data_IF_355953976269
#
_entry.id   IF_355953976269
#
_cell.length_a   1.000
_cell.length_b   1.000
_cell.length_c   1.000
_cell.angle_alpha   90.00
_cell.angle_beta   90.00
_cell.angle_gamma   90.00
#
_symmetry.space_group_name_H-M   'P 1'
#
loop_
_entity.id
_entity.type
_entity.pdbx_description
1 polymer ?
#
# COMPACT_ATOMS: atom_id res chain seq x y z
N UNK A 1 -8.06 -31.95 6.98
CA UNK A 1 -8.41 -31.95 8.81
C UNK A 1 -6.89 -31.18 9.10
N UNK A 2 -7.24 -29.33 8.79
CA UNK A 2 -8.45 -28.77 9.48
C UNK A 2 -8.57 -27.75 8.41
N UNK A 3 -9.76 -27.30 8.18
CA UNK A 3 -10.40 -26.35 7.51
C UNK A 3 -10.13 -25.25 8.94
N UNK A 4 -9.48 -24.59 9.36
CA UNK A 4 -10.19 -23.60 10.19
C UNK A 4 -11.06 -21.98 9.76
N UNK A 5 -12.02 -22.17 10.14
CA UNK A 5 -12.88 -20.96 10.15
C UNK A 5 -12.75 -19.62 9.82
N UNK A 6 -12.89 -18.80 8.80
CA UNK A 6 -13.92 -18.09 8.76
C UNK A 6 -14.69 -17.79 8.87
N UNK A 7 -14.58 -17.39 10.38
CA UNK A 7 -16.11 -16.72 11.17
C UNK A 7 -15.86 -15.25 10.79
N UNK A 8 -16.96 -15.47 9.29
CA UNK A 8 -16.68 -13.58 9.57
C UNK A 8 -18.41 -13.52 9.64
N UNK A 9 -18.13 -12.47 10.92
CA UNK A 9 -19.47 -11.90 11.97
C UNK A 9 -19.37 -10.64 11.11
N UNK A 10 -20.40 -9.96 11.20
CA UNK A 10 -21.18 -8.77 10.41
C UNK A 10 -20.70 -7.39 11.64
N UNK A 11 -20.25 -6.35 11.31
CA UNK A 11 -20.41 -4.83 11.48
C UNK A 11 -18.83 -4.19 11.98
N UNK A 12 -17.74 -3.57 11.04
CA UNK A 12 -16.70 -3.37 11.11
C UNK A 12 -15.89 -4.43 10.89
N UNK A 13 -15.34 -5.35 10.10
CA UNK A 13 -14.36 -6.28 9.72
C UNK A 13 -12.67 -5.87 10.50
N UNK A 14 -12.96 -6.01 11.70
CA UNK A 14 -12.06 -6.45 12.27
C UNK A 14 -11.28 -7.65 12.24
N UNK A 15 -10.03 -7.60 11.35
CA UNK A 15 -9.58 -8.49 10.87
C UNK A 15 -8.76 -9.17 11.97
N UNK A 16 -8.94 -10.11 12.95
CA UNK A 16 -8.04 -10.68 13.60
C UNK A 16 -6.81 -11.50 13.51
N UNK A 17 -5.97 -10.86 13.92
CA UNK A 17 -4.44 -11.35 13.63
C UNK A 17 -3.74 -12.60 14.86
N UNK A 18 -2.79 -13.38 14.38
CA UNK A 18 -1.58 -13.84 15.13
C UNK A 18 -0.73 -13.54 14.01
N UNK A 19 0.27 -12.89 14.28
CA UNK A 19 1.81 -12.70 13.97
C UNK A 19 2.80 -13.63 14.22
N UNK A 20 2.51 -15.06 13.79
CA UNK A 20 3.58 -15.87 13.52
C UNK A 20 4.23 -15.69 12.42
N UNK A 21 5.39 -16.30 12.20
CA UNK A 21 6.46 -16.66 10.89
C UNK A 21 5.26 -16.19 9.57
N UNK A 22 4.66 -17.32 9.54
CA UNK A 22 4.03 -17.29 7.83
C UNK A 22 2.98 -16.18 7.52
N UNK A 23 2.59 -15.49 9.18
CA UNK A 23 1.65 -14.23 8.64
C UNK A 23 2.45 -12.78 8.62
N UNK A 24 3.81 -13.16 9.44
CA UNK A 24 4.34 -11.66 9.73
C UNK A 24 5.56 -11.70 7.97
N UNK A 25 5.63 -12.77 7.51
CA UNK A 25 5.69 -13.02 6.07
C UNK A 25 5.08 -12.34 4.78
N UNK A 26 3.69 -12.71 5.20
CA UNK A 26 2.73 -12.27 4.43
C UNK A 26 2.11 -10.85 4.36
N UNK A 27 2.22 -9.77 5.52
CA UNK A 27 2.28 -8.59 5.90
C UNK A 27 3.67 -8.00 5.26
N UNK A 28 4.93 -8.80 5.59
CA UNK A 28 5.78 -8.19 4.85
C UNK A 28 5.90 -7.96 3.48
N UNK A 29 5.46 -8.93 2.90
CA UNK A 29 5.67 -9.27 1.59
C UNK A 29 4.36 -8.24 0.70
N UNK A 30 2.80 -8.18 1.28
CA UNK A 30 1.78 -7.54 1.06
C UNK A 30 2.87 -5.95 1.40
N UNK A 31 3.38 -5.41 2.60
CA UNK A 31 3.11 -3.79 2.75
C UNK A 31 4.68 -3.33 2.71
N UNK A 32 5.52 -4.46 2.49
CA UNK A 32 6.82 -3.62 2.16
C UNK A 32 7.03 -2.62 0.68
N UNK A 33 6.53 -2.85 -0.12
CA UNK A 33 7.26 -2.24 -1.09
C UNK A 33 6.09 -0.78 -1.05
N UNK A 34 4.88 -0.62 -0.28
CA UNK A 34 3.95 0.66 -0.23
C UNK A 34 4.58 1.10 1.09
N UNK A 35 5.47 0.76 2.21
CA UNK A 35 5.92 1.63 3.15
C UNK A 35 7.48 1.90 2.56
N UNK A 36 8.10 1.61 1.69
CA UNK A 36 8.96 2.51 1.01
C UNK A 36 8.94 3.20 -0.04
N UNK A 37 8.17 3.49 -0.58
CA UNK A 37 7.21 4.37 -1.52
C UNK A 37 7.11 5.36 -0.53
N UNK A 38 6.09 5.26 0.71
CA UNK A 38 5.83 6.37 1.73
C UNK A 38 6.55 6.66 2.33
N UNK A 39 8.00 6.18 2.52
CA UNK A 39 8.95 6.29 3.56
C UNK A 39 9.65 7.54 2.31
N UNK A 40 9.64 7.22 0.96
CA UNK A 40 10.56 7.87 0.39
C UNK A 40 9.94 9.05 -0.10
N UNK A 41 7.86 9.53 0.17
CA UNK A 41 8.05 11.03 0.00
C UNK A 41 8.43 12.03 1.46
N UNK A 42 9.56 11.23 1.95
CA UNK A 42 10.13 12.25 2.82
C UNK A 42 11.56 12.00 2.99
N UNK A 43 12.23 10.97 2.62
CA UNK A 43 14.07 10.87 2.43
C UNK A 43 14.21 11.16 1.15
N UNK A 44 13.84 11.12 0.21
CA UNK A 44 13.85 11.26 -1.43
C UNK A 44 15.25 10.36 -1.76
N UNK A 45 15.36 9.25 -1.19
CA UNK A 45 16.75 8.61 -0.88
C UNK A 45 16.07 7.29 -1.03
N UNK A 46 16.12 6.16 -1.95
CA UNK A 46 15.47 4.97 -1.85
C UNK A 46 16.30 3.76 -0.81
N UNK A 47 17.87 4.18 -0.75
CA UNK A 47 18.04 3.06 0.16
C UNK A 47 17.75 3.28 1.84
N UNK A 48 18.01 4.85 2.39
CA UNK A 48 17.76 5.06 3.34
C UNK A 48 15.84 4.99 3.82
N UNK A 49 15.40 4.91 2.50
CA UNK A 49 13.99 4.59 2.60
C UNK A 49 13.68 2.88 3.34
N UNK A 50 14.09 2.06 2.52
CA UNK A 50 14.39 0.75 2.37
C UNK A 50 15.19 0.50 3.91
N UNK A 51 15.52 1.40 4.90
CA UNK A 51 16.60 0.81 5.78
C UNK A 51 15.51 1.28 6.69
N UNK A 52 15.18 2.01 6.47
CA UNK A 52 13.69 2.63 7.88
C UNK A 52 12.92 1.78 7.57
N UNK A 53 12.21 1.35 6.76
CA UNK A 53 11.52 0.36 6.52
C UNK A 53 11.55 -1.30 6.98
N UNK A 54 13.02 -1.67 6.89
CA UNK A 54 13.24 -2.85 7.32
C UNK A 54 13.50 -3.13 8.98
N UNK A 55 14.14 -1.58 9.74
CA UNK A 55 13.36 -1.14 10.93
C UNK A 55 12.62 -1.45 11.50
N UNK A 56 11.58 -1.12 10.89
CA UNK A 56 10.21 -0.74 11.45
C UNK A 56 9.64 -2.37 11.78
N UNK A 57 9.92 -2.87 10.40
CA UNK A 57 9.73 -4.22 10.65
C UNK A 57 10.54 -5.44 11.57
N UNK A 58 11.92 -5.08 11.45
CA UNK A 58 12.33 -5.71 12.48
C UNK A 58 11.76 -5.65 14.30
N UNK A 59 11.44 -4.18 14.66
CA UNK A 59 10.74 -3.86 15.39
C UNK A 59 9.09 -4.37 15.37
N UNK A 60 8.42 -4.50 14.96
CA UNK A 60 7.22 -5.27 14.25
C UNK A 60 7.35 -6.90 14.98
N UNK A 61 8.08 -7.55 14.54
CA UNK A 61 8.62 -8.52 15.08
C UNK A 61 8.74 -8.75 16.06
N UNK A 62 9.89 -7.77 17.51
CA UNK A 62 10.15 -7.64 18.30
C UNK A 62 8.99 -7.50 19.31
N UNK A 63 7.82 -7.01 19.04
CA UNK A 63 6.48 -6.54 19.76
C UNK A 63 5.47 -7.23 19.21
N UNK A 64 5.50 -8.36 18.61
CA UNK A 64 4.57 -8.98 17.31
C UNK A 64 3.21 -9.71 18.33
N UNK A 65 3.73 -9.67 19.94
CA UNK A 65 2.62 -10.31 20.39
C UNK A 65 1.40 -9.18 21.01
N UNK A 66 1.78 -8.26 20.69
CA UNK A 66 1.20 -6.64 21.23
C UNK A 66 -0.27 -6.59 20.62
N UNK A 67 -0.21 -7.06 19.02
CA UNK A 67 -1.12 -6.87 17.98
C UNK A 67 -2.06 -8.34 18.15
N UNK A 68 -3.25 -7.93 18.18
CA UNK A 68 -4.15 -8.59 18.29
C UNK A 68 -5.38 -8.22 16.76
N UNK A 69 -5.35 -7.49 15.81
CA UNK A 69 -5.74 -6.70 14.96
C UNK A 69 -5.21 -6.50 14.00
N UNK A 70 -5.75 -6.55 12.40
CA UNK A 70 -4.37 -6.14 11.20
C UNK A 70 -4.60 -4.48 11.42
N UNK A 71 -5.66 -3.81 11.41
CA UNK A 71 -5.26 -2.57 11.54
C UNK A 71 -4.79 -2.31 12.70
N UNK A 72 -4.50 -2.96 13.78
CA UNK A 72 -3.30 -2.28 14.34
C UNK A 72 -1.92 -2.34 13.95
N UNK A 73 -1.79 -3.16 13.15
CA UNK A 73 -0.54 -3.62 12.65
C UNK A 73 -0.44 -2.52 11.52
N UNK A 74 -1.03 -2.42 10.78
CA UNK A 74 -0.96 -1.21 9.48
C UNK A 74 -0.80 -0.12 10.32
N UNK A 75 -1.45 0.89 11.13
CA UNK A 75 -1.56 1.63 11.95
C UNK A 75 -0.33 1.93 12.78
N UNK A 76 0.49 0.95 13.09
CA UNK A 76 1.81 0.74 13.59
C UNK A 76 2.74 1.09 12.20
N UNK A 77 2.94 0.33 11.36
CA UNK A 77 3.34 0.68 10.44
C UNK A 77 4.12 1.80 10.18
N UNK A 78 2.98 2.34 9.47
CA UNK A 78 2.84 3.43 8.79
C UNK A 78 3.07 4.95 9.56
N UNK A 79 3.47 4.54 11.04
CA UNK A 79 3.08 5.68 12.25
C UNK A 79 4.69 5.25 12.44
N UNK A 80 5.25 4.39 12.77
CA UNK A 80 6.49 3.82 12.90
C UNK A 80 7.35 4.81 11.59
N UNK A 81 7.10 4.44 10.46
CA UNK A 81 7.85 4.68 9.50
C UNK A 81 8.37 6.54 9.07
N UNK A 82 6.62 7.04 9.32
CA UNK A 82 7.01 8.38 9.34
C UNK A 82 7.82 8.94 10.92
N UNK A 83 7.68 8.56 11.83
CA UNK A 83 8.04 8.68 12.92
C UNK A 83 9.77 8.48 12.44
N UNK A 84 10.15 7.43 11.97
CA UNK A 84 11.46 7.36 11.94
C UNK A 84 12.10 7.77 10.57
N UNK A 85 11.60 7.88 9.69
CA UNK A 85 11.67 9.21 8.54
C UNK A 85 12.22 10.75 9.34
N UNK A 86 10.35 10.90 10.11
CA UNK A 86 11.26 12.66 10.41
C UNK A 86 12.18 12.63 11.23
N UNK A 87 12.64 11.42 12.24
CA UNK A 87 13.39 11.59 13.57
C UNK A 87 15.06 11.38 12.20
N UNK A 88 14.95 10.85 11.29
CA UNK A 88 16.39 10.99 10.73
C UNK A 88 16.36 12.16 10.07
N UNK A 89 15.32 12.60 9.53
CA UNK A 89 15.55 13.98 8.89
C UNK A 89 15.91 15.19 10.03
N UNK A 90 15.01 14.86 11.29
CA UNK A 90 15.71 15.55 12.19
C UNK A 90 16.72 15.48 13.12
N UNK A 91 17.09 14.41 12.72
CA UNK A 91 18.85 14.46 13.13
C UNK A 91 20.00 15.07 12.37
N UNK A 92 18.98 14.73 11.23
CA UNK A 92 19.97 16.03 10.13
C UNK A 92 19.88 17.38 10.08
N UNK A 93 18.51 17.50 10.75
CA UNK A 93 18.14 19.19 10.66
C UNK A 93 18.36 19.76 11.97
N UNK A 94 18.56 18.98 13.20
CA UNK A 94 19.51 19.46 14.37
C UNK A 94 20.53 19.95 14.36
N UNK A 95 21.43 19.76 13.02
CA UNK A 95 22.47 20.63 12.75
C UNK A 95 21.93 21.85 11.75
N UNK A 96 20.88 21.79 11.66
CA UNK A 96 20.22 23.71 11.16
C UNK A 96 18.90 23.65 11.59
N UNK A 97 18.10 24.20 12.57
CA UNK A 97 17.83 24.88 13.22
C UNK A 97 16.34 24.74 13.26
N UNK A 98 15.22 24.47 14.45
CA UNK A 98 14.20 24.56 14.87
C UNK A 98 13.22 25.18 14.32
N UNK A 99 12.21 24.94 13.41
CA UNK A 99 11.00 24.62 13.20
C UNK A 99 9.51 24.37 12.94
N UNK A 100 9.07 23.46 13.90
CA UNK A 100 8.31 22.18 13.60
C UNK A 100 6.92 22.29 14.27
N UNK A 101 6.22 23.39 15.01
CA UNK A 101 5.02 23.31 15.19
C UNK A 101 3.95 23.56 14.58
N UNK A 102 3.82 24.40 14.05
CA UNK A 102 2.68 24.53 12.71
C UNK A 102 2.72 23.43 11.30
N UNK A 103 3.63 22.66 11.46
CA UNK A 103 3.93 21.23 10.54
C UNK A 103 3.09 20.69 10.96
N UNK A 104 2.90 19.93 12.11
CA UNK A 104 2.56 18.93 12.78
C UNK A 104 1.05 18.64 12.19
N UNK A 105 0.13 19.77 12.19
CA UNK A 105 -1.09 19.79 11.95
C UNK A 105 -1.58 19.63 10.30
N UNK A 106 -0.50 20.01 9.66
CA UNK A 106 -0.60 19.94 7.72
C UNK A 106 -0.09 18.82 7.71
N UNK A 107 0.89 18.34 8.46
CA UNK A 107 1.62 17.26 8.88
C UNK A 107 1.03 15.90 8.36
N UNK A 108 -0.61 15.68 9.87
CA UNK A 108 -1.35 14.49 9.77
C UNK A 108 -2.41 14.78 8.71
N UNK A 109 -2.77 15.61 8.15
CA UNK A 109 -3.94 15.60 6.81
C UNK A 109 -2.96 14.96 5.79
N UNK A 110 -1.96 15.61 5.36
CA UNK A 110 -0.58 14.84 4.61
C UNK A 110 -0.32 13.27 4.55
N UNK A 111 -0.32 13.05 5.85
CA UNK A 111 0.16 11.90 6.49
C UNK A 111 -1.18 10.26 6.14
N UNK A 112 -1.94 11.28 6.21
CA UNK A 112 -3.60 10.15 6.23
C UNK A 112 -3.59 10.20 4.59
N UNK A 113 -3.59 11.17 3.86
CA UNK A 113 -4.05 11.22 2.66
C UNK A 113 -3.15 10.50 1.83
N UNK A 114 -1.41 10.19 2.01
CA UNK A 114 -0.58 9.60 1.87
C UNK A 114 -0.74 8.43 2.13
N UNK A 115 -0.79 8.01 2.91
CA UNK A 115 -1.32 6.08 3.88
C UNK A 115 -2.79 6.09 2.70
N UNK A 116 -4.07 6.53 2.40
CA UNK A 116 -4.67 6.39 1.68
C UNK A 116 -4.17 6.36 0.10
N UNK A 117 -3.51 7.21 -0.25
CA UNK A 117 -3.41 6.70 -1.56
C UNK A 117 -1.96 5.70 -2.16
N UNK A 118 -1.66 5.16 -0.97
CA UNK A 118 -0.45 4.21 -0.69
C UNK A 118 -1.30 2.78 -0.12
N UNK A 119 -2.38 3.26 0.27
CA UNK A 119 -3.11 1.71 0.59
C UNK A 119 -4.33 1.30 -0.65
N UNK A 120 -4.60 2.41 -1.44
CA UNK A 120 -5.28 2.29 -2.28
C UNK A 120 -4.23 1.54 -3.66
N UNK A 121 -2.81 2.63 -4.14
CA UNK A 121 -2.14 2.02 -5.39
C UNK A 121 -1.97 0.26 -4.52
N UNK A 122 -1.45 0.09 -3.66
CA UNK A 122 -1.15 -1.38 -2.92
C UNK A 122 -2.34 -2.31 -3.51
N UNK A 123 -3.19 -1.84 -2.99
CA UNK A 123 -5.17 -2.68 -3.33
C UNK A 123 -5.32 -2.52 -4.80
N UNK A 124 -4.85 -2.08 -5.52
CA UNK A 124 -5.23 -1.92 -7.15
C UNK A 124 -4.16 -2.44 -7.94
N UNK A 125 -2.76 -2.73 -7.34
CA UNK A 125 -1.55 -3.32 -7.67
C UNK A 125 -1.96 -5.12 -7.76
N UNK A 126 -2.45 -5.21 -6.05
CA UNK A 126 -2.71 -6.94 -6.00
C UNK A 126 -3.74 -7.32 -6.52
N UNK A 127 -4.70 -6.60 -7.18
CA UNK A 127 -6.00 -7.13 -8.08
C UNK A 127 -5.77 -6.63 -9.33
N UNK A 128 -4.87 -6.17 -10.17
CA UNK A 128 -4.14 -6.25 -11.11
C UNK A 128 -2.90 -7.37 -11.28
N UNK A 129 -2.27 -7.81 -10.37
CA UNK A 129 -1.55 -9.32 -10.20
C UNK A 129 -2.81 -10.21 -10.32
N UNK A 130 -4.24 -10.04 -10.26
CA UNK A 130 -5.06 -10.98 -10.26
C UNK A 130 -5.53 -11.58 -11.96
N UNK A 131 -5.47 -10.30 -13.05
CA UNK A 131 -5.53 -10.33 -13.81
C UNK A 131 -4.40 -11.47 -14.59
N UNK A 132 -5.38 -11.67 -16.15
CA UNK A 132 -4.97 -12.47 -16.76
C UNK A 132 -3.90 -11.60 -18.19
N UNK A 133 -2.67 -12.74 -18.13
CA UNK A 133 -1.15 -12.12 -18.32
C UNK A 133 -0.96 -10.94 -19.03
N UNK A 134 -1.96 -10.65 -20.31
CA UNK A 134 -2.27 -10.17 -21.27
C UNK A 134 -3.15 -8.41 -20.86
N UNK A 135 -3.83 -9.23 -19.67
CA UNK A 135 -4.79 -7.79 -19.40
C UNK A 135 -3.71 -7.39 -18.00
N UNK A 136 -2.56 -7.76 -17.18
CA UNK A 136 -2.08 -7.08 -16.69
C UNK A 136 -1.02 -6.19 -17.20
N UNK A 137 -0.15 -6.83 -17.82
CA UNK A 137 0.32 -6.15 -18.85
C UNK A 137 0.37 -4.94 -19.65
N UNK A 138 -0.94 -4.68 -20.13
CA UNK A 138 -1.77 -3.73 -20.39
C UNK A 138 -1.87 -2.58 -19.30
N UNK A 139 -2.64 -3.22 -18.20
CA UNK A 139 -2.92 -2.68 -17.04
C UNK A 139 -2.01 -1.69 -16.40
N UNK A 140 -0.33 -2.62 -16.18
CA UNK A 140 0.67 -2.21 -15.77
C UNK A 140 1.37 -0.88 -16.50
N UNK A 141 1.32 -1.11 -17.49
CA UNK A 141 1.73 0.18 -18.50
C UNK A 141 1.05 1.03 -18.42
N UNK A 142 -0.21 1.05 -18.07
CA UNK A 142 -1.34 2.09 -17.82
C UNK A 142 -1.26 2.88 -16.30
N UNK A 143 -1.05 2.04 -15.65
CA UNK A 143 -0.39 2.53 -14.52
C UNK A 143 0.61 3.61 -14.84
N UNK A 144 1.60 3.47 -15.28
CA UNK A 144 2.57 4.30 -15.53
C UNK A 144 2.83 5.18 -16.55
N UNK A 145 0.98 5.38 -16.52
CA UNK A 145 0.66 6.73 -17.82
C UNK A 145 1.07 6.58 -18.84
N UNK A 146 1.22 5.35 -19.35
CA UNK A 146 1.08 5.09 -21.05
C UNK A 146 0.02 5.40 -21.85
N UNK A 147 -0.15 6.10 -23.11
CA UNK A 147 -1.32 5.86 -23.99
C UNK A 147 -1.58 4.87 -24.76
N UNK A 148 -2.98 4.54 -24.95
CA UNK A 148 -3.19 3.10 -25.28
C UNK A 148 -2.26 2.84 -26.61
N UNK A 149 -1.91 4.26 -27.24
CA UNK A 149 -1.40 3.73 -28.53
C UNK A 149 0.73 3.25 -28.35
N UNK A 150 0.74 3.73 -26.77
CA UNK A 150 2.27 3.39 -26.81
C UNK A 150 2.21 2.25 -26.38
N UNK A 151 1.03 1.72 -25.58
CA UNK A 151 0.90 0.44 -25.17
C UNK A 151 0.54 -0.98 -26.54
N UNK A 152 -0.21 -0.43 -27.51
CA UNK A 152 -0.41 -1.71 -28.25
C UNK A 152 1.13 -1.68 -29.02
N UNK A 153 1.61 -0.49 -29.48
CA UNK A 153 3.46 -0.73 -29.52
C UNK A 153 4.15 -1.45 -29.04
N UNK A 154 3.87 -1.43 -27.62
CA UNK A 154 4.72 -2.01 -26.91
C UNK A 154 4.14 -3.50 -27.03
N UNK A 155 3.69 -3.83 -26.77
CA UNK A 155 3.03 -5.01 -26.42
C UNK A 155 2.90 -5.97 -27.99
N UNK A 156 3.22 -5.06 -29.07
CA UNK A 156 2.80 -5.49 -30.45
C UNK A 156 1.33 -6.57 -30.81
N UNK A 157 0.05 -5.03 -30.49
CA UNK A 157 -1.09 -5.87 -30.36
C UNK A 157 -1.70 -4.58 -31.07
N UNK A 158 -3.15 -4.43 -31.76
CA UNK A 158 -4.02 -3.11 -32.25
C UNK A 158 -4.04 -2.12 -31.08
N UNK A 159 -4.58 -1.21 -31.23
CA UNK A 159 -5.16 -0.44 -30.47
C UNK A 159 -6.87 -0.51 -29.83
N UNK A 160 -6.84 -1.20 -30.88
CA UNK A 160 -8.41 -1.80 -30.82
C UNK A 160 -8.44 -2.74 -29.68
N UNK A 161 -7.34 -3.59 -30.06
CA UNK A 161 -7.06 -4.81 -28.55
C UNK A 161 -6.88 -4.41 -27.60
N UNK A 162 -5.77 -3.63 -27.27
CA UNK A 162 -5.74 -2.73 -25.99
C UNK A 162 -6.96 -1.83 -25.34
N UNK A 163 -7.99 -1.54 -26.28
CA UNK A 163 -9.29 -0.88 -25.62
C UNK A 163 -10.23 -2.05 -25.00
N UNK A 164 -10.17 -3.07 -26.16
CA UNK A 164 -11.00 -3.90 -25.63
C UNK A 164 -10.54 -5.22 -24.42
N UNK A 165 -9.58 -4.97 -24.23
CA UNK A 165 -8.45 -5.85 -22.81
C UNK A 165 -9.03 -5.03 -21.64
N UNK A 166 -8.58 -3.56 -22.36
CA UNK A 166 -8.56 -2.65 -20.89
C UNK A 166 -10.31 -2.75 -20.33
N UNK A 167 -11.46 -2.61 -21.47
CA UNK A 167 -12.96 -2.94 -20.97
C UNK A 167 -13.12 -4.09 -20.57
N UNK A 168 -12.26 -5.13 -20.14
CA UNK A 168 -12.48 -6.47 -19.90
C UNK A 168 -11.99 -6.30 -18.54
N UNK A 169 -10.58 -6.28 -17.97
CA UNK A 169 -10.09 -5.50 -17.59
C UNK A 169 -10.53 -4.55 -16.26
N UNK A 170 -10.76 -3.27 -16.58
CA UNK A 170 -11.92 -2.51 -15.85
C UNK A 170 -13.28 -3.56 -14.99
N UNK A 171 -13.70 -4.24 -15.60
CA UNK A 171 -15.06 -5.29 -15.38
C UNK A 171 -14.36 -6.35 -14.06
N UNK A 172 -13.06 -6.95 -14.26
CA UNK A 172 -12.89 -7.85 -13.69
C UNK A 172 -12.51 -7.04 -12.27
N UNK A 173 -11.10 -6.33 -12.24
CA UNK A 173 -10.77 -5.22 -11.32
C UNK A 173 -11.77 -4.59 -10.70
N UNK A 174 -13.35 -3.94 -10.76
CA UNK A 174 -14.36 -3.63 -10.52
C UNK A 174 -15.28 -4.82 -9.86
N UNK A 175 -14.64 -6.11 -9.94
CA UNK A 175 -15.58 -6.98 -9.33
C UNK A 175 -14.66 -8.09 -8.17
N UNK A 176 -13.23 -7.74 -8.62
CA UNK A 176 -12.19 -8.26 -7.56
C UNK A 176 -11.90 -6.87 -6.31
N UNK A 177 -12.57 -5.84 -6.62
CA UNK A 177 -12.39 -4.87 -5.67
C UNK A 177 -14.26 -4.39 -5.27
N UNK A 178 -14.97 -4.99 -5.37
CA UNK A 178 -16.08 -4.57 -4.99
C UNK A 178 -16.41 -4.66 -3.01
N UNK A 179 -15.36 -5.11 -2.92
CA UNK A 179 -15.46 -4.63 -1.24
C UNK A 179 -15.11 -3.63 -0.48
N UNK A 180 -14.63 -2.97 -1.49
CA UNK A 180 -13.97 -1.75 -1.05
C UNK A 180 -14.87 -0.10 -1.89
N UNK A 181 -15.67 -0.55 -2.32
CA UNK A 181 -16.88 0.07 -2.84
C UNK A 181 -17.93 0.54 -2.13
N UNK A 182 -18.29 -0.53 -1.08
CA UNK A 182 -19.20 0.03 -0.17
C UNK A 182 -18.44 1.60 0.92
N UNK A 183 -17.12 1.47 0.71
CA UNK A 183 -16.46 2.44 1.56
C UNK A 183 -16.62 3.86 0.81
N UNK A 184 -16.51 4.00 -0.74
CA UNK A 184 -16.82 5.08 -1.46
C UNK A 184 -17.80 5.73 -1.52
N UNK A 185 -19.02 4.93 -1.27
CA UNK A 185 -20.29 5.51 -1.04
C UNK A 185 -20.45 5.85 0.58
N UNK A 186 -19.65 5.98 1.64
CA UNK A 186 -19.76 6.50 2.87
C UNK A 186 -19.27 7.62 3.06
N UNK A 187 -18.31 8.18 1.82
CA UNK A 187 -17.77 9.45 1.89
C UNK A 187 -18.26 10.54 0.98
N UNK A 188 -19.10 9.98 0.22
CA UNK A 188 -20.02 11.31 -0.31
C UNK A 188 -21.19 11.47 -0.06
#
# INVERSE_FOLDING_TARGET
MALNLIKKDKSHSVVSIKLDEQEFHNIFKEYYAALCSFAFQYMEDADMSADIVQDVFAKLWQIRDDFFYLHQVKAFLYTAVRNHALNELEHSKVAHEYEQKIIAKKADAFFRDAIVEEETFRILSEAIEKLPTQMRAIMQLALEGKKNAEIAERLNVSPETVHTLKKVAYKKLRAFLTDYYYCLLLFI
#
